data_IF_260773771232
#
_entry.id   IF_260773771232
#
_cell.length_a   1.000
_cell.length_b   1.000
_cell.length_c   1.000
_cell.angle_alpha   90.00
_cell.angle_beta   90.00
_cell.angle_gamma   90.00
#
_symmetry.space_group_name_H-M   'P 1'
#
loop_
_entity.id
_entity.type
_entity.pdbx_description
1 polymer ?
#
# COMPACT_ATOMS: atom_id res chain seq x y z
N UNK A 1 -9.84 13.40 -37.38
CA UNK A 1 -9.47 12.64 -36.33
C UNK A 1 -9.06 11.20 -36.57
N UNK A 2 -7.96 11.41 -37.14
CA UNK A 2 -6.95 10.18 -37.77
C UNK A 2 -5.58 10.49 -36.89
N UNK A 3 -4.90 9.09 -36.86
CA UNK A 3 -3.63 9.27 -36.29
C UNK A 3 -3.24 10.27 -35.24
N UNK A 4 -3.18 10.43 -33.79
CA UNK A 4 -2.09 10.20 -32.98
C UNK A 4 -1.63 8.88 -32.40
N UNK A 5 -0.78 8.41 -33.07
CA UNK A 5 0.13 7.11 -32.66
C UNK A 5 0.95 7.95 -31.69
N UNK A 6 0.66 7.87 -30.51
CA UNK A 6 1.15 8.35 -29.11
C UNK A 6 2.45 7.79 -29.29
N UNK A 7 3.85 8.51 -29.70
CA UNK A 7 4.98 7.60 -29.69
C UNK A 7 5.28 7.28 -28.16
N UNK A 8 4.95 6.72 -27.53
CA UNK A 8 5.44 6.11 -26.42
C UNK A 8 7.07 5.25 -26.54
N UNK A 9 7.55 6.43 -26.43
CA UNK A 9 8.91 5.53 -26.46
C UNK A 9 9.21 5.31 -24.59
N UNK A 10 9.50 3.99 -24.51
CA UNK A 10 9.24 3.63 -23.13
C UNK A 10 11.06 3.64 -22.57
N UNK A 11 10.87 4.80 -22.07
CA UNK A 11 12.46 5.10 -21.17
C UNK A 11 12.35 4.19 -20.28
N UNK A 12 13.88 3.36 -20.04
CA UNK A 12 13.62 2.46 -19.03
C UNK A 12 13.40 2.88 -17.44
N UNK A 13 12.22 2.37 -17.13
CA UNK A 13 11.71 2.91 -15.18
C UNK A 13 13.25 3.57 -14.61
N UNK A 14 14.57 3.64 -14.50
CA UNK A 14 15.78 4.17 -14.05
C UNK A 14 15.86 5.37 -14.77
N UNK A 15 16.08 5.35 -15.92
CA UNK A 15 16.03 6.06 -16.75
C UNK A 15 15.01 7.47 -16.55
N UNK A 16 13.63 6.81 -16.52
CA UNK A 16 12.35 7.28 -16.00
C UNK A 16 12.68 8.15 -14.30
N UNK A 17 13.11 7.53 -13.70
CA UNK A 17 13.42 7.98 -11.96
C UNK A 17 14.78 8.86 -12.13
N UNK A 18 15.95 9.11 -13.04
CA UNK A 18 16.36 10.03 -13.45
C UNK A 18 15.91 11.48 -13.80
N UNK A 19 15.25 11.18 -15.22
CA UNK A 19 14.19 11.93 -15.53
C UNK A 19 13.46 12.75 -14.89
N UNK A 20 12.31 11.77 -14.18
CA UNK A 20 11.23 12.44 -13.11
C UNK A 20 11.68 13.06 -11.72
N UNK A 21 13.12 12.66 -11.24
CA UNK A 21 13.95 13.57 -10.37
C UNK A 21 14.59 14.47 -10.73
N UNK A 22 14.65 14.70 -12.02
CA UNK A 22 15.54 15.72 -12.68
C UNK A 22 14.09 16.51 -12.94
N UNK A 23 13.07 16.30 -13.46
CA UNK A 23 11.99 17.20 -13.58
C UNK A 23 11.06 17.74 -12.18
N UNK A 24 11.37 16.64 -11.17
CA UNK A 24 10.80 17.48 -9.98
C UNK A 24 11.85 18.46 -9.45
N UNK A 25 12.70 18.75 -9.43
CA UNK A 25 13.98 19.30 -9.19
C UNK A 25 13.76 20.87 -9.99
N UNK A 26 13.23 20.61 -11.04
CA UNK A 26 12.96 21.84 -12.11
C UNK A 26 11.56 22.60 -12.04
N UNK A 27 10.28 21.62 -11.75
CA UNK A 27 8.96 21.75 -12.04
C UNK A 27 8.71 22.33 -10.19
N UNK A 28 9.33 22.49 -9.25
CA UNK A 28 9.18 22.95 -7.88
C UNK A 28 9.51 24.09 -8.25
N UNK A 29 9.91 24.67 -9.52
CA UNK A 29 10.28 26.16 -9.85
C UNK A 29 8.90 26.88 -10.53
N UNK A 30 8.20 26.08 -11.30
CA UNK A 30 6.71 26.23 -12.31
C UNK A 30 5.47 26.69 -11.67
N UNK A 31 5.42 26.09 -10.41
CA UNK A 31 4.06 25.98 -10.38
C UNK A 31 3.82 27.81 -9.94
N UNK A 32 3.73 27.99 -11.05
CA UNK A 32 3.05 29.70 -11.01
C UNK A 32 1.62 29.53 -10.00
N UNK A 33 1.20 30.83 -9.33
CA UNK A 33 -0.05 31.25 -8.98
C UNK A 33 -1.07 31.74 -10.19
N UNK A 34 -1.92 30.82 -10.72
CA UNK A 34 -2.42 31.01 -11.40
C UNK A 34 -3.08 31.92 -11.02
N UNK A 35 -3.33 33.41 -11.90
CA UNK A 35 -3.89 34.74 -11.26
C UNK A 35 -5.27 34.09 -11.03
N UNK A 36 -5.66 34.88 -9.65
CA UNK A 36 -7.07 34.67 -9.05
C UNK A 36 -8.32 35.35 -9.99
N UNK A 37 -8.87 34.80 -10.77
CA UNK A 37 -9.90 35.18 -12.01
C UNK A 37 -10.86 35.48 -10.81
N UNK A 38 -11.09 36.54 -10.07
CA UNK A 38 -12.39 37.10 -8.79
C UNK A 38 -13.61 36.18 -9.61
N UNK A 39 -13.96 35.33 -8.60
CA UNK A 39 -15.05 34.45 -8.30
C UNK A 39 -15.89 35.23 -7.82
N UNK A 40 -16.52 36.02 -8.96
CA UNK A 40 -17.98 36.76 -8.57
C UNK A 40 -19.39 35.54 -8.22
N UNK A 41 -19.42 36.03 -7.08
CA UNK A 41 -20.62 35.14 -6.23
C UNK A 41 -22.00 35.13 -6.63
N UNK A 42 -21.84 34.09 -7.48
CA UNK A 42 -22.71 33.88 -8.06
C UNK A 42 -23.98 33.09 -7.21
N UNK A 43 -24.88 33.44 -6.54
CA UNK A 43 -25.86 32.80 -5.68
C UNK A 43 -26.24 31.47 -6.52
N UNK A 44 -26.30 30.03 -5.72
CA UNK A 44 -26.77 29.21 -6.42
C UNK A 44 -28.24 29.45 -6.65
N UNK A 45 -28.58 29.74 -7.62
CA UNK A 45 -30.52 29.07 -7.97
C UNK A 45 -30.31 27.45 -8.09
N UNK A 46 -31.19 27.41 -7.36
CA UNK A 46 -31.34 25.56 -7.01
C UNK A 46 -31.92 25.33 -8.48
N UNK A 47 -31.45 25.46 -9.31
CA UNK A 47 -31.73 24.65 -10.75
C UNK A 47 -31.34 23.09 -10.79
N UNK A 48 -32.34 22.63 -10.52
CA UNK A 48 -32.44 20.89 -10.73
C UNK A 48 -32.25 20.63 -12.24
N UNK A 49 -30.84 20.44 -12.49
CA UNK A 49 -30.63 20.27 -14.43
C UNK A 49 -30.15 19.01 -14.25
N UNK A 50 -31.50 18.37 -14.69
CA UNK A 50 -31.02 16.76 -15.16
C UNK A 50 -29.93 16.24 -15.67
N UNK A 51 -29.26 15.98 -14.75
CA UNK A 51 -27.68 16.00 -15.93
C UNK A 51 -28.02 14.43 -16.94
N UNK A 52 -27.65 14.63 -18.14
CA UNK A 52 -28.02 13.99 -18.77
C UNK A 52 -26.63 12.99 -18.72
N UNK A 53 -26.96 11.38 -18.16
CA UNK A 53 -26.47 10.65 -18.48
C UNK A 53 -25.88 10.17 -19.33
N UNK A 54 -23.82 9.68 -18.93
CA UNK A 54 -23.01 10.02 -20.08
C UNK A 54 -23.44 8.35 -20.55
N UNK A 55 -23.49 8.01 -21.94
CA UNK A 55 -23.79 7.00 -22.44
C UNK A 55 -22.89 5.70 -21.85
N UNK A 56 -23.46 4.98 -21.53
CA UNK A 56 -22.52 3.93 -20.80
C UNK A 56 -22.05 2.91 -21.30
N UNK A 57 -20.91 2.64 -22.42
CA UNK A 57 -20.00 2.26 -22.83
C UNK A 57 -20.09 0.95 -22.59
N UNK A 58 -20.94 -0.45 -23.30
CA UNK A 58 -21.73 -1.66 -22.97
C UNK A 58 -20.40 -2.41 -22.92
N UNK A 59 -19.20 -1.93 -23.56
CA UNK A 59 -17.91 -3.15 -22.80
C UNK A 59 -17.63 -2.85 -21.25
N UNK A 60 -17.92 -2.16 -20.64
CA UNK A 60 -18.02 -1.89 -19.12
C UNK A 60 -18.44 -3.45 -18.13
N UNK A 61 -19.32 -4.20 -18.67
CA UNK A 61 -20.04 -5.19 -17.68
C UNK A 61 -18.99 -6.24 -16.89
N UNK A 62 -18.45 -7.01 -18.53
CA UNK A 62 -17.92 -8.12 -17.52
C UNK A 62 -16.26 -7.70 -17.25
N UNK A 63 -15.80 -6.59 -17.17
CA UNK A 63 -14.83 -6.39 -15.90
C UNK A 63 -15.29 -6.02 -14.82
N UNK A 64 -16.56 -5.26 -15.00
CA UNK A 64 -16.84 -5.12 -13.58
C UNK A 64 -17.56 -6.65 -12.74
N UNK A 65 -18.39 -7.47 -13.34
CA UNK A 65 -17.72 -9.16 -12.88
C UNK A 65 -16.95 -9.65 -12.34
N UNK A 66 -15.94 -9.35 -13.08
CA UNK A 66 -15.07 -10.03 -12.79
C UNK A 66 -13.81 -9.45 -12.11
N UNK A 67 -14.28 -7.76 -11.48
CA UNK A 67 -13.63 -7.61 -10.00
C UNK A 67 -14.81 -7.97 -8.67
N UNK A 68 -15.98 -8.03 -8.90
CA UNK A 68 -16.57 -7.99 -8.04
C UNK A 68 -16.59 -9.60 -7.49
N UNK A 69 -15.99 -10.87 -8.53
CA UNK A 69 -16.43 -11.83 -8.19
C UNK A 69 -15.23 -12.33 -8.11
N UNK A 70 -13.83 -12.36 -8.45
CA UNK A 70 -11.99 -12.49 -8.60
C UNK A 70 -11.86 -11.78 -7.28
N UNK A 71 -11.89 -10.39 -6.55
CA UNK A 71 -11.33 -10.47 -5.69
C UNK A 71 -12.12 -10.38 -4.13
N UNK A 72 -13.21 -10.74 -3.57
CA UNK A 72 -13.98 -11.76 -2.87
C UNK A 72 -13.31 -12.98 -3.23
N UNK A 73 -13.40 -13.68 -4.04
CA UNK A 73 -12.54 -15.33 -4.00
C UNK A 73 -11.30 -15.39 -3.72
N UNK A 74 -10.02 -13.91 -4.03
CA UNK A 74 -9.22 -14.15 -3.59
C UNK A 74 -8.93 -14.16 -1.93
N UNK A 75 -9.81 -13.25 -1.18
CA UNK A 75 -10.05 -12.71 0.04
C UNK A 75 -10.58 -14.28 0.93
N UNK A 76 -11.65 -14.97 0.33
CA UNK A 76 -12.00 -16.26 0.99
C UNK A 76 -10.80 -16.77 0.55
N UNK A 77 -10.37 -17.29 -0.33
CA UNK A 77 -8.86 -18.57 -0.23
C UNK A 77 -8.00 -17.73 0.31
N UNK A 78 -7.58 -16.75 0.72
CA UNK A 78 -6.31 -15.95 1.76
C UNK A 78 -6.87 -16.31 3.22
N UNK A 79 -8.23 -16.59 3.43
CA UNK A 79 -8.61 -16.46 4.75
C UNK A 79 -8.20 -18.08 4.90
N UNK A 80 -8.86 -18.95 4.34
CA UNK A 80 -8.66 -20.46 4.13
C UNK A 80 -7.05 -21.11 4.25
N UNK A 81 -6.50 -20.25 3.56
CA UNK A 81 -4.71 -20.70 3.61
C UNK A 81 -4.29 -20.36 4.90
N UNK A 82 -4.50 -18.87 5.04
CA UNK A 82 -3.70 -18.08 6.38
C UNK A 82 -4.20 -18.96 7.47
N UNK A 83 -5.84 -18.98 7.97
CA UNK A 83 -6.30 -19.42 9.03
C UNK A 83 -6.16 -21.16 8.99
N UNK A 84 -6.01 -21.86 8.07
CA UNK A 84 -5.16 -22.84 8.14
C UNK A 84 -4.27 -23.42 8.57
N UNK A 85 -3.03 -22.30 7.90
CA UNK A 85 -1.99 -22.61 8.37
C UNK A 85 -1.57 -22.82 10.19
N UNK A 86 -2.17 -21.18 10.47
CA UNK A 86 -2.42 -20.86 11.85
C UNK A 86 -2.65 -22.25 12.67
N UNK A 87 -3.92 -22.99 12.50
CA UNK A 87 -4.52 -24.03 12.86
C UNK A 87 -3.92 -25.16 12.89
N UNK A 88 -3.28 -25.27 12.02
CA UNK A 88 -2.64 -26.68 11.56
C UNK A 88 -0.99 -26.70 12.02
N UNK A 89 -0.50 -25.49 12.49
CA UNK A 89 1.30 -25.45 13.08
C UNK A 89 1.33 -26.05 14.20
N UNK A 90 1.96 -27.37 14.20
CA UNK A 90 2.22 -28.15 14.98
C UNK A 90 3.39 -27.13 15.99
N UNK A 91 3.20 -27.34 17.39
CA UNK A 91 3.35 -26.26 18.87
C UNK A 91 5.18 -26.56 18.80
N UNK A 92 5.16 -25.19 19.41
CA UNK A 92 5.10 -24.98 20.73
C UNK A 92 3.94 -23.43 19.76
N UNK A 93 2.29 -23.86 20.62
CA UNK A 93 1.49 -23.07 19.92
C UNK A 93 1.58 -21.70 20.53
N UNK A 94 2.07 -20.63 19.62
CA UNK A 94 1.26 -18.92 20.86
C UNK A 94 0.87 -19.31 22.05
N UNK A 95 -0.07 -20.28 22.25
CA UNK A 95 -0.70 -20.62 23.48
C UNK A 95 0.55 -21.12 24.35
N UNK A 96 1.10 -21.99 24.18
CA UNK A 96 2.38 -21.81 25.27
C UNK A 96 3.05 -21.02 25.76
N UNK A 97 3.42 -20.04 24.90
CA UNK A 97 4.18 -18.96 25.25
C UNK A 97 3.14 -17.77 25.85
N UNK A 98 1.71 -18.09 25.64
CA UNK A 98 1.23 -16.95 26.70
C UNK A 98 0.19 -17.64 27.57
N UNK A 99 0.66 -19.22 27.86
CA UNK A 99 -0.49 -19.62 28.35
C UNK A 99 -0.80 -19.36 29.94
N UNK A 100 -1.67 -20.20 30.63
CA UNK A 100 -1.91 -19.28 31.88
C UNK A 100 -1.41 -20.31 33.35
N UNK A 101 -0.27 -21.38 33.15
CA UNK A 101 -0.31 -22.15 33.56
C UNK A 101 1.21 -22.41 34.51
N UNK A 102 1.70 -21.40 34.20
CA UNK A 102 3.25 -21.18 35.55
C UNK A 102 3.78 -20.04 35.76
N UNK A 103 3.78 -19.76 37.27
CA UNK A 103 4.30 -18.21 37.40
C UNK A 103 5.14 -17.68 37.24
N UNK A 104 6.46 -18.67 36.30
CA UNK A 104 7.33 -17.35 35.21
C UNK A 104 6.98 -17.02 34.31
N UNK A 105 6.91 -15.55 34.79
CA UNK A 105 6.36 -14.83 33.83
C UNK A 105 7.48 -15.13 32.02
N UNK A 106 6.57 -15.67 31.05
CA UNK A 106 7.17 -15.75 29.35
C UNK A 106 7.36 -14.66 29.51
N UNK A 107 8.39 -13.81 28.75
CA UNK A 107 8.92 -12.45 28.25
C UNK A 107 7.61 -11.74 27.60
N UNK A 108 6.72 -12.59 26.96
CA UNK A 108 5.92 -11.86 26.35
C UNK A 108 4.53 -11.93 26.93
N UNK A 109 4.45 -12.52 27.86
CA UNK A 109 2.93 -12.24 28.87
C UNK A 109 3.02 -11.13 29.52
N UNK A 110 2.74 -9.82 29.14
CA UNK A 110 2.94 -8.84 30.05
C UNK A 110 1.44 -8.33 30.54
N UNK A 111 1.21 -7.59 31.27
CA UNK A 111 0.17 -6.76 31.77
C UNK A 111 -0.07 -5.81 30.91
N UNK A 112 -0.42 -5.55 29.90
CA UNK A 112 -0.41 -4.43 29.10
C UNK A 112 -1.37 -3.22 29.25
N UNK A 113 -2.88 -4.12 29.33
CA UNK A 113 -3.42 -3.07 30.17
C UNK A 113 -4.32 -3.22 31.38
N UNK A 114 -4.23 -4.97 31.73
CA UNK A 114 -4.43 -5.78 33.20
C UNK A 114 -6.12 -6.43 32.51
N UNK A 115 -6.14 -5.99 31.31
CA UNK A 115 -7.28 -7.41 31.11
C UNK A 115 -7.06 -8.43 30.14
N UNK A 116 -7.69 -9.68 30.97
CA UNK A 116 -7.24 -10.78 30.82
C UNK A 116 -7.41 -10.91 28.94
N UNK A 117 -8.21 -10.92 28.30
CA UNK A 117 -8.86 -10.85 26.86
C UNK A 117 -7.66 -10.41 26.39
N UNK A 118 -7.48 -9.08 26.28
CA UNK A 118 -6.51 -8.45 25.69
C UNK A 118 -5.16 -8.39 25.67
N UNK A 119 -4.89 -9.19 26.88
CA UNK A 119 -2.92 -9.11 26.91
C UNK A 119 -2.93 -10.20 26.30
N UNK A 120 -3.90 -11.76 26.59
CA UNK A 120 -3.41 -12.37 25.77
C UNK A 120 -3.33 -12.34 24.06
N UNK A 121 -4.52 -11.60 24.10
CA UNK A 121 -4.25 -11.47 22.58
C UNK A 121 -3.06 -10.30 21.97
N UNK A 122 -2.92 -9.35 22.48
CA UNK A 122 -1.55 -8.97 22.51
C UNK A 122 -0.33 -9.85 22.63
N UNK A 123 -0.37 -10.52 23.62
CA UNK A 123 0.77 -11.75 23.76
C UNK A 123 0.97 -12.64 22.42
N UNK A 124 -0.16 -13.22 21.98
CA UNK A 124 -0.01 -13.63 20.56
C UNK A 124 0.22 -13.18 19.38
N UNK A 125 -0.09 -11.53 19.41
CA UNK A 125 0.40 -10.85 18.27
C UNK A 125 1.85 -10.49 18.71
N UNK A 126 1.96 -10.05 19.80
CA UNK A 126 4.03 -10.17 20.00
C UNK A 126 4.74 -11.67 19.80
N UNK A 127 3.74 -12.49 20.19
CA UNK A 127 4.79 -14.10 19.66
C UNK A 127 5.03 -14.21 18.49
N UNK A 128 4.35 -13.99 17.64
CA UNK A 128 3.76 -14.05 16.05
C UNK A 128 5.29 -13.41 15.75
N UNK A 129 5.12 -11.80 15.98
CA UNK A 129 6.20 -11.22 15.04
C UNK A 129 7.52 -11.40 15.86
N UNK A 130 7.02 -11.88 17.04
CA UNK A 130 8.95 -12.17 17.51
C UNK A 130 9.41 -13.20 16.69
N UNK A 131 8.50 -14.51 16.46
CA UNK A 131 8.65 -15.63 15.68
C UNK A 131 9.11 -15.37 14.59
N UNK A 132 8.15 -14.04 13.29
CA UNK A 132 8.99 -13.82 12.64
C UNK A 132 10.16 -12.97 12.24
N UNK A 133 10.63 -12.08 13.41
CA UNK A 133 11.28 -11.72 13.41
C UNK A 133 12.99 -12.26 13.91
N UNK A 134 13.23 -13.17 14.48
CA UNK A 134 13.76 -14.22 15.59
C UNK A 134 14.97 -15.18 14.10
N UNK A 135 16.08 -14.89 15.04
CA UNK A 135 17.27 -15.94 14.46
C UNK A 135 17.55 -15.94 13.07
N UNK A 136 17.91 -14.71 12.37
CA UNK A 136 17.93 -14.49 11.31
C UNK A 136 17.30 -14.32 10.16
N UNK A 137 16.10 -14.55 10.35
CA UNK A 137 14.18 -14.11 9.62
C UNK A 137 14.01 -12.95 9.50
N UNK A 138 14.80 -12.11 9.85
CA UNK A 138 14.38 -10.73 10.10
C UNK A 138 14.56 -10.02 8.27
N UNK A 139 15.37 -10.79 7.45
CA UNK A 139 15.88 -10.58 6.59
C UNK A 139 14.48 -10.71 5.16
N UNK A 140 13.92 -11.53 5.45
CA UNK A 140 12.56 -11.36 5.19
C UNK A 140 11.44 -10.39 5.12
N UNK A 141 11.33 -10.47 6.25
CA UNK A 141 10.66 -9.53 7.71
C UNK A 141 10.64 -7.77 7.28
N UNK A 142 11.73 -7.31 6.46
CA UNK A 142 12.46 -6.34 6.40
C UNK A 142 12.04 -5.89 4.79
N UNK A 143 11.65 -6.75 4.22
CA UNK A 143 11.41 -7.05 2.50
C UNK A 143 9.75 -7.24 2.47
N UNK A 144 9.45 -7.41 3.60
CA UNK A 144 7.91 -7.61 3.55
C UNK A 144 6.97 -5.96 3.74
N UNK A 145 7.59 -5.66 4.90
CA UNK A 145 6.68 -4.29 4.71
C UNK A 145 7.52 -2.88 3.94
N UNK A 146 8.73 -3.36 3.33
CA UNK A 146 8.73 -2.24 2.22
C UNK A 146 8.33 -2.75 0.98
N UNK A 147 7.60 -4.10 0.68
CA UNK A 147 6.97 -4.46 -0.08
C UNK A 147 5.04 -4.29 0.33
N UNK A 148 5.16 -3.70 1.66
CA UNK A 148 3.70 -3.42 1.73
C UNK A 148 3.33 -1.93 1.81
N UNK A 149 4.23 -1.40 1.83
CA UNK A 149 4.31 0.38 1.63
C UNK A 149 3.22 1.35 0.56
N UNK A 150 3.41 0.50 -0.62
CA UNK A 150 2.37 1.11 -1.76
C UNK A 150 1.30 0.18 -1.54
N UNK A 151 1.36 -0.88 -0.84
CA UNK A 151 -0.39 -1.58 -1.13
C UNK A 151 -1.06 -1.10 0.52
N UNK A 152 -0.15 -0.54 1.23
CA UNK A 152 -1.36 0.31 2.30
C UNK A 152 -1.23 1.79 1.80
N UNK A 153 -0.85 1.91 0.96
CA UNK A 153 -0.62 4.01 0.87
C UNK A 153 -1.94 3.79 -0.42
N UNK A 154 -2.03 3.26 -1.64
CA UNK A 154 -2.86 2.86 -2.53
C UNK A 154 -4.04 3.76 -2.10
N UNK A 155 -5.17 2.84 -1.12
CA UNK A 155 -6.02 2.79 -0.83
C UNK A 155 -6.69 4.39 -0.13
N UNK A 156 -5.36 4.76 0.14
CA UNK A 156 -5.78 5.98 1.04
C UNK A 156 -5.43 7.14 0.05
N UNK A 157 -4.58 7.24 -0.91
CA UNK A 157 -4.66 7.83 -1.90
C UNK A 157 -6.06 7.83 -3.22
N UNK A 158 -6.48 6.29 -3.49
CA UNK A 158 -7.55 6.55 -4.04
C UNK A 158 -8.88 7.16 -3.41
N UNK A 159 -9.18 6.33 -2.15
CA UNK A 159 -10.16 7.44 -1.44
C UNK A 159 -10.20 8.93 -1.45
N UNK A 160 -9.23 9.58 -1.74
CA UNK A 160 -9.17 10.73 -1.47
C UNK A 160 -9.78 11.51 -3.16
N UNK A 161 -8.79 10.49 -4.15
CA UNK A 161 -9.83 10.50 -5.32
C UNK A 161 -10.93 10.49 -5.60
N UNK A 162 -11.23 9.41 -5.34
CA UNK A 162 -13.07 9.61 -5.32
C UNK A 162 -13.80 10.54 -4.60
N UNK A 163 -13.29 11.67 -4.26
CA UNK A 163 -13.70 12.78 -3.53
C UNK A 163 -14.38 12.33 -2.06
N UNK A 164 -13.86 11.34 -0.92
CA UNK A 164 -14.70 11.48 -0.09
C UNK A 164 -14.11 12.45 0.76
N UNK A 165 -14.76 12.93 2.25
CA UNK A 165 -14.46 13.63 3.17
C UNK A 165 -13.52 13.40 3.76
N UNK A 166 -12.59 13.95 4.26
CA UNK A 166 -11.48 14.00 5.30
C UNK A 166 -11.95 13.17 6.50
N UNK A 167 -13.09 13.20 7.04
CA UNK A 167 -13.43 12.59 8.56
C UNK A 167 -13.87 10.93 7.81
N UNK A 168 -14.16 11.06 6.89
CA UNK A 168 -14.91 9.84 6.33
C UNK A 168 -13.42 8.82 5.92
N UNK A 169 -12.34 9.77 5.32
CA UNK A 169 -11.48 9.16 5.03
C UNK A 169 -10.02 8.44 6.34
N UNK A 170 -10.29 9.46 6.88
CA UNK A 170 -9.65 9.31 7.91
C UNK A 170 -9.78 8.21 8.93
N UNK A 171 -11.36 8.07 9.25
CA UNK A 171 -11.81 6.97 9.51
C UNK A 171 -12.14 5.55 9.04
N UNK A 172 -11.76 5.93 7.74
CA UNK A 172 -11.49 4.59 7.06
C UNK A 172 -10.51 3.59 6.98
N UNK A 173 -9.19 4.37 7.47
CA UNK A 173 -7.73 3.84 7.22
C UNK A 173 -7.39 3.46 8.66
N UNK A 174 -8.21 4.40 9.98
CA UNK A 174 -7.73 3.65 11.16
C UNK A 174 -9.01 2.14 11.45
N UNK A 175 -10.33 1.95 10.77
CA UNK A 175 -11.12 0.48 10.50
C UNK A 175 -10.11 -0.04 9.38
N UNK A 176 -10.01 0.06 8.17
CA UNK A 176 -8.87 -0.78 7.21
C UNK A 176 -7.47 -1.12 8.50
N UNK A 177 -6.69 -0.35 9.01
CA UNK A 177 -5.66 -0.51 9.84
C UNK A 177 -6.13 -1.38 10.61
N UNK A 178 -6.74 -1.42 11.44
CA UNK A 178 -7.73 -2.13 12.81
C UNK A 178 -7.80 -3.92 12.10
N UNK A 179 -8.63 -3.50 10.62
CA UNK A 179 -9.11 -4.90 10.40
C UNK A 179 -7.72 -5.76 9.45
N UNK A 180 -6.76 -4.73 9.12
CA UNK A 180 -5.73 -5.75 8.82
C UNK A 180 -4.83 -6.60 9.99
N UNK A 181 -5.13 -5.88 11.59
CA UNK A 181 -4.26 -6.72 12.50
C UNK A 181 -5.28 -7.84 12.83
N UNK A 182 -6.71 -7.41 13.07
CA UNK A 182 -7.05 -8.76 13.53
C UNK A 182 -7.45 -9.84 12.40
N UNK A 183 -7.56 -9.46 10.99
CA UNK A 183 -8.10 -10.69 10.15
C UNK A 183 -6.44 -11.18 9.15
N UNK A 184 -5.57 -10.21 8.91
CA UNK A 184 -4.86 -10.00 8.11
C UNK A 184 -5.18 -9.05 6.52
N UNK A 185 -4.33 -9.21 5.95
CA UNK A 185 -3.97 -7.79 4.88
C UNK A 185 -4.86 -8.68 3.63
N UNK A 186 -4.02 -9.70 3.34
CA UNK A 186 -4.63 -9.98 2.31
C UNK A 186 -6.58 -10.65 2.05
N UNK A 187 -6.99 -11.05 3.39
CA UNK A 187 -8.41 -10.98 3.83
C UNK A 187 -8.94 -9.66 3.48
N UNK A 188 -8.34 -8.22 3.97
CA UNK A 188 -9.10 -7.19 4.03
C UNK A 188 -9.15 -6.07 2.69
N UNK A 189 -7.64 -6.06 2.31
CA UNK A 189 -7.15 -5.46 1.24
C UNK A 189 -7.86 -6.12 -0.30
N UNK A 190 -8.46 -7.05 -0.80
CA UNK A 190 -9.11 -7.57 -1.84
C UNK A 190 -10.81 -7.13 -1.30
N UNK A 191 -11.00 -7.38 -0.31
CA UNK A 191 -12.15 -6.80 0.09
C UNK A 191 -12.89 -5.09 0.15
N UNK A 192 -12.08 -4.69 0.45
CA UNK A 192 -11.71 -2.96 0.03
C UNK A 192 -11.35 -3.20 -1.31
N UNK A 193 -10.90 -3.46 -1.98
CA UNK A 193 -10.96 -3.23 -3.20
C UNK A 193 -11.66 -3.35 -4.06
N UNK A 194 -12.79 -4.26 -3.71
CA UNK A 194 -13.93 -4.32 -4.19
C UNK A 194 -15.02 -3.73 -3.90
N UNK A 195 -15.05 -3.29 -2.75
CA UNK A 195 -16.43 -1.78 -2.80
C UNK A 195 -15.87 -0.88 -3.26
N UNK A 196 -14.35 -0.52 -2.81
CA UNK A 196 -13.64 0.91 -3.52
C UNK A 196 -13.73 0.67 -5.29
N UNK A 197 -13.90 -0.22 -5.65
CA UNK A 197 -13.91 -0.33 -7.54
C UNK A 197 -15.76 -0.41 -7.70
N UNK A 198 -16.41 -0.81 -6.76
CA UNK A 198 -17.90 -0.94 -7.13
C UNK A 198 -18.39 0.93 -7.10
N UNK A 199 -17.82 1.41 -5.95
CA UNK A 199 -18.29 2.45 -5.65
C UNK A 199 -17.73 4.10 -6.14
N UNK A 200 -16.56 3.53 -6.82
CA UNK A 200 -15.44 4.77 -7.01
C UNK A 200 -16.53 4.87 -8.91
N UNK A 201 -17.17 6.20 -8.79
CA UNK A 201 -16.86 6.49 -10.51
C UNK A 201 -15.40 6.23 -11.25
N UNK A 202 -15.49 6.20 -12.70
CA UNK A 202 -13.63 6.39 -13.38
C UNK A 202 -13.69 7.78 -13.53
N UNK A 203 -14.47 9.00 -12.64
CA UNK A 203 -14.30 10.34 -12.69
C UNK A 203 -13.11 10.37 -11.79
N UNK A 204 -12.09 10.82 -11.73
CA UNK A 204 -11.16 10.98 -10.93
C UNK A 204 -11.18 12.77 -10.46
N UNK A 205 -11.29 13.02 -9.52
CA UNK A 205 -11.34 14.09 -9.14
C UNK A 205 -9.88 14.36 -8.74
N UNK A 206 -9.37 15.90 -9.10
CA UNK A 206 -7.96 16.52 -8.28
C UNK A 206 -7.77 16.34 -6.98
N UNK A 207 -6.61 15.84 -6.82
CA UNK A 207 -6.15 15.65 -5.23
C UNK A 207 -5.82 17.06 -5.07
N UNK A 208 -6.09 17.21 -3.51
CA UNK A 208 -5.83 18.60 -3.19
C UNK A 208 -4.91 18.37 -2.26
N UNK A 209 -3.26 19.20 -2.81
CA UNK A 209 -1.75 18.84 -2.38
C UNK A 209 -1.71 18.68 -0.96
N UNK A 210 -2.68 19.41 0.30
CA UNK A 210 -2.16 19.36 1.51
C UNK A 210 -3.13 17.98 2.11
N UNK A 211 -3.90 17.40 1.39
CA UNK A 211 -4.25 15.85 1.89
C UNK A 211 -3.58 14.82 0.90
N UNK A 212 -2.68 15.21 0.17
CA UNK A 212 -1.55 14.40 -0.15
C UNK A 212 -0.25 14.29 0.52
N UNK A 213 0.34 15.90 1.12
CA UNK A 213 1.36 15.74 2.16
C UNK A 213 0.93 15.42 2.97
N UNK A 214 -0.14 15.72 3.74
CA UNK A 214 -0.78 14.96 5.23
C UNK A 214 -0.61 13.02 5.19
N UNK A 215 -1.33 12.88 4.35
CA UNK A 215 -1.39 11.35 3.98
C UNK A 215 0.16 10.81 3.81
N UNK A 216 1.15 11.51 3.23
CA UNK A 216 2.86 11.17 3.03
C UNK A 216 3.12 11.32 4.62
N UNK A 217 2.88 12.31 5.39
CA UNK A 217 3.67 12.69 6.60
C UNK A 217 3.21 11.46 7.36
N UNK A 218 2.07 11.10 7.26
CA UNK A 218 1.28 10.41 8.26
C UNK A 218 1.74 9.17 7.91
N UNK A 219 2.00 9.05 6.67
CA UNK A 219 2.67 7.44 6.09
C UNK A 219 4.24 7.18 6.61
N UNK A 220 4.99 8.38 6.23
CA UNK A 220 6.64 8.48 6.91
C UNK A 220 6.53 8.21 8.45
N UNK A 221 5.82 9.16 9.32
CA UNK A 221 5.95 8.92 10.55
C UNK A 221 5.25 7.88 11.54
N UNK A 222 4.16 7.69 10.50
CA UNK A 222 2.79 6.88 11.50
C UNK A 222 3.28 5.06 11.17
N UNK A 223 3.76 4.95 9.58
CA UNK A 223 4.19 3.72 9.64
C UNK A 223 5.78 3.43 8.88
N UNK A 224 6.07 4.11 8.20
CA UNK A 224 7.66 4.05 7.73
C UNK A 224 8.58 3.85 9.07
N UNK A 225 8.70 5.19 9.87
CA UNK A 225 9.36 5.12 10.94
C UNK A 225 9.14 4.52 12.24
N UNK A 226 8.37 4.08 12.10
CA UNK A 226 7.18 2.79 13.16
C UNK A 226 8.43 1.37 12.96
N UNK A 227 8.09 1.47 11.35
CA UNK A 227 8.30 -0.09 10.75
C UNK A 227 10.09 -0.32 11.10
N UNK A 228 10.64 1.02 10.82
CA UNK A 228 12.32 0.60 10.59
C UNK A 228 12.35 0.32 12.33
N UNK A 229 12.05 1.11 13.36
CA UNK A 229 12.39 0.80 14.77
C UNK A 229 12.14 -0.62 14.92
N UNK A 230 10.90 -1.41 14.48
CA UNK A 230 10.27 -2.47 14.41
C UNK A 230 11.38 -3.24 14.15
N UNK A 231 12.25 -3.16 12.91
CA UNK A 231 13.19 -4.27 12.23
C UNK A 231 14.19 -4.20 12.86
N UNK A 232 14.59 -2.73 13.29
CA UNK A 232 16.10 -2.15 14.34
C UNK A 232 16.14 -2.77 15.28
N UNK A 233 14.89 -2.91 15.90
CA UNK A 233 14.55 -3.38 17.50
C UNK A 233 13.95 -4.31 17.95
N UNK A 234 13.76 -5.39 17.96
CA UNK A 234 13.66 -6.48 18.03
C UNK A 234 12.80 -6.65 19.77
N UNK A 235 12.71 -6.00 20.24
CA UNK A 235 12.27 -5.70 21.27
C UNK A 235 10.47 -5.82 21.62
N UNK A 236 10.15 -6.38 22.92
CA UNK A 236 8.71 -6.77 22.94
C UNK A 236 8.04 -5.16 23.18
N UNK A 237 8.47 -4.06 23.99
CA UNK A 237 7.91 -2.96 23.50
C UNK A 237 7.60 -2.08 22.36
N UNK A 238 8.71 -2.65 21.44
CA UNK A 238 8.86 -1.79 20.04
C UNK A 238 7.52 -2.71 19.20
N UNK A 239 7.45 -3.99 19.63
CA UNK A 239 6.43 -4.88 19.00
C UNK A 239 4.89 -4.60 19.35
N UNK A 240 5.04 -3.91 20.34
CA UNK A 240 3.80 -3.48 21.24
C UNK A 240 3.23 -2.42 20.32
N UNK A 241 4.10 -1.42 20.52
CA UNK A 241 4.35 0.08 19.80
C UNK A 241 4.15 -0.10 18.46
N UNK A 242 4.46 -0.85 17.58
CA UNK A 242 4.38 -1.39 16.14
C UNK A 242 2.63 -1.53 15.87
N UNK A 243 2.18 -2.03 16.78
CA UNK A 243 0.51 -2.16 16.35
C UNK A 243 -0.58 -1.47 17.17
N UNK A 244 0.18 -0.41 17.44
CA UNK A 244 -0.47 1.24 17.05
C UNK A 244 -0.45 1.59 16.09
N UNK A 245 0.34 1.42 14.82
CA UNK A 245 1.04 2.26 13.86
C UNK A 245 0.01 2.81 13.15
N UNK A 246 -1.80 1.87 12.77
CA UNK A 246 -2.53 2.91 12.29
C UNK A 246 -3.35 3.72 13.28
N UNK A 247 -3.40 4.07 13.82
CA UNK A 247 -3.32 5.21 14.84
C UNK A 247 -1.98 5.98 14.67
N UNK A 248 -1.35 5.90 14.84
CA UNK A 248 0.00 6.92 14.57
C UNK A 248 0.18 7.36 13.12
N UNK A 249 -0.37 6.80 12.34
CA UNK A 249 -0.90 7.73 10.45
C UNK A 249 -2.11 8.32 11.16
N UNK A 250 -2.86 8.48 11.51
CA UNK A 250 -4.33 8.92 11.78
C UNK A 250 -3.77 10.19 12.61
N UNK A 251 -3.12 10.27 13.72
CA UNK A 251 -2.69 11.08 14.58
C UNK A 251 -2.05 12.30 13.70
N UNK A 252 -1.07 11.42 13.13
CA UNK A 252 0.20 12.43 12.75
C UNK A 252 -0.47 13.12 11.61
N UNK A 253 -1.38 12.66 10.69
CA UNK A 253 -2.04 13.22 9.33
C UNK A 253 -2.64 14.26 9.78
N UNK A 254 -3.86 13.70 11.09
CA UNK A 254 -4.62 15.41 11.29
C UNK A 254 -3.55 16.20 12.04
N UNK A 255 -2.65 15.91 12.91
CA UNK A 255 -1.99 17.07 13.59
C UNK A 255 -1.04 17.89 12.31
N UNK A 256 -0.86 17.46 10.72
CA UNK A 256 -0.27 18.21 9.71
C UNK A 256 -2.00 19.05 8.90
N UNK A 257 -2.51 18.04 9.06
CA UNK A 257 -3.85 19.39 8.71
C UNK A 257 -4.48 20.03 9.03
N UNK A 258 -4.40 19.72 10.45
CA UNK A 258 -4.88 20.94 11.67
C UNK A 258 -3.44 22.38 11.96
N UNK A 259 -2.27 21.50 11.38
CA UNK A 259 -1.54 23.10 11.16
C UNK A 259 -1.70 23.45 9.63
N UNK A 260 -2.16 23.05 8.84
CA UNK A 260 -1.94 23.46 7.69
C UNK A 260 -3.02 24.50 7.57
N UNK A 261 -4.41 23.80 8.23
CA UNK A 261 -5.51 24.76 7.81
C UNK A 261 -5.36 26.32 8.80
N UNK A 262 -3.89 26.54 9.99
CA UNK A 262 -3.79 27.27 10.69
C UNK A 262 -2.88 28.34 9.64
N UNK A 263 -1.80 27.73 9.29
CA UNK A 263 -0.63 28.05 8.82
C UNK A 263 -0.52 28.81 7.83
N UNK A 264 -1.61 28.14 6.55
CA UNK A 264 -1.42 28.38 4.87
C UNK A 264 -2.60 29.37 4.73
N UNK A 265 -3.07 29.83 3.88
CA UNK A 265 -3.77 30.40 3.02
C UNK A 265 -3.93 29.27 1.97
N UNK A 266 -5.12 29.61 0.77
CA UNK A 266 -5.16 28.81 -0.30
C UNK A 266 -3.82 28.54 -1.28
N UNK A 267 -3.45 27.00 -1.02
CA UNK A 267 -2.49 26.39 -1.29
C UNK A 267 -2.64 26.41 -3.02
N UNK A 268 -1.26 26.16 -3.61
CA UNK A 268 -1.12 26.00 -5.01
C UNK A 268 -1.78 24.42 -5.13
N UNK A 269 -1.76 24.38 -6.53
CA UNK A 269 -2.66 23.26 -6.95
C UNK A 269 -1.92 22.01 -6.92
N UNK A 270 -0.58 21.85 -6.84
CA UNK A 270 0.61 21.26 -7.30
C UNK A 270 0.04 19.78 -6.66
N UNK A 271 -0.18 18.59 -6.64
CA UNK A 271 -0.58 17.44 -5.53
C UNK A 271 0.16 16.21 -6.35
N UNK A 272 0.40 16.55 -7.79
CA UNK A 272 1.23 15.43 -8.41
C UNK A 272 3.08 15.43 -7.92
N UNK A 273 3.58 16.33 -7.10
CA UNK A 273 5.02 16.25 -7.17
C UNK A 273 5.33 15.37 -6.28
N UNK A 274 4.14 15.92 -5.01
CA UNK A 274 4.12 15.00 -3.70
C UNK A 274 3.57 13.22 -3.95
N UNK A 275 2.54 12.76 -4.42
CA UNK A 275 2.46 11.82 -5.04
C UNK A 275 3.77 10.93 -5.72
N UNK A 276 4.28 11.60 -6.45
CA UNK A 276 5.51 10.86 -7.23
C UNK A 276 6.16 10.55 -6.28
N UNK A 277 6.60 11.74 -5.48
CA UNK A 277 7.51 11.49 -3.93
C UNK A 277 7.37 10.25 -2.99
N UNK A 278 5.68 10.04 -2.54
CA UNK A 278 5.24 8.87 -2.18
C UNK A 278 5.36 7.62 -2.91
N UNK A 279 5.75 7.73 -4.32
CA UNK A 279 5.81 6.13 -4.53
C UNK A 279 7.51 5.93 -4.88
N UNK A 280 8.42 7.37 -5.29
CA UNK A 280 9.84 6.78 -5.50
C UNK A 280 9.98 6.84 -3.75
N UNK A 281 9.84 7.15 -2.60
CA UNK A 281 9.88 6.61 -1.67
C UNK A 281 9.94 5.16 -1.19
N UNK A 282 8.85 4.87 -1.67
CA UNK A 282 8.02 3.32 -1.58
C UNK A 282 9.23 2.88 -2.42
N UNK A 283 9.56 2.89 -4.21
CA UNK A 283 10.41 2.15 -4.67
C UNK A 283 11.45 2.12 -4.05
N UNK A 284 12.46 3.63 -4.09
CA UNK A 284 13.50 3.25 -3.19
C UNK A 284 13.84 2.33 -1.76
N UNK A 285 13.34 1.98 -1.22
CA UNK A 285 12.53 1.32 0.17
C UNK A 285 12.71 -0.10 -0.16
N UNK A 286 12.03 -0.41 -1.28
CA UNK A 286 11.94 -1.85 -1.53
C UNK A 286 12.87 -1.95 -2.18
N UNK A 287 13.68 -1.05 -2.97
CA UNK A 287 14.36 -1.45 -3.90
C UNK A 287 15.57 -1.81 -2.93
N UNK A 288 16.12 -0.94 -1.82
CA UNK A 288 16.90 -1.20 -0.60
C UNK A 288 17.03 -2.62 0.25
N UNK A 289 15.86 -2.53 0.53
CA UNK A 289 15.30 -3.56 1.23
C UNK A 289 15.69 -4.84 0.07
N UNK A 290 15.20 -5.00 -1.01
CA UNK A 290 15.26 -6.27 -1.86
C UNK A 290 17.10 -6.17 -2.27
N UNK A 291 17.64 -5.97 -2.42
CA UNK A 291 18.82 -5.20 -2.67
C UNK A 291 20.19 -6.05 -1.45
N UNK A 292 19.39 -5.59 -0.54
CA UNK A 292 20.43 -6.21 0.79
C UNK A 292 19.73 -7.47 0.57
N UNK A 293 18.47 -8.07 1.26
CA UNK A 293 17.98 -9.86 1.33
C UNK A 293 18.65 -10.01 -0.23
N UNK A 294 18.78 -10.42 -1.22
CA UNK A 294 19.39 -10.73 -2.39
C UNK A 294 21.30 -10.85 -2.21
N UNK A 295 21.77 -9.65 -1.88
CA UNK A 295 22.95 -10.17 -1.11
C UNK A 295 23.43 -10.86 0.13
N UNK A 296 22.19 -10.91 0.92
CA UNK A 296 22.12 -11.48 1.80
C UNK A 296 21.93 -13.37 1.15
N UNK A 297 21.07 -13.40 0.59
CA UNK A 297 21.04 -15.15 -0.13
C UNK A 297 22.31 -14.91 -0.63
N UNK A 298 22.65 -14.42 -1.60
CA UNK A 298 24.31 -14.47 -2.51
C UNK A 298 25.25 -14.95 -1.53
N UNK A 299 25.66 -14.74 -0.59
CA UNK A 299 26.26 -14.83 0.14
C UNK A 299 26.33 -16.04 1.01
N UNK A 300 25.20 -16.40 0.92
CA UNK A 300 24.69 -17.73 2.46
C UNK A 300 25.65 -19.00 0.91
N UNK A 301 25.94 -20.45 2.23
CA UNK A 301 26.83 -20.91 1.38
C UNK A 301 25.84 -21.79 0.85
N UNK A 302 24.52 -21.50 0.82
CA UNK A 302 23.74 -22.13 -0.09
C UNK A 302 22.64 -21.01 -0.62
N UNK A 303 22.84 -20.55 -1.73
CA UNK A 303 22.14 -19.78 -1.81
C UNK A 303 20.54 -19.70 -2.79
N UNK A 304 20.73 -21.21 -3.68
CA UNK A 304 19.75 -21.77 -4.55
C UNK A 304 18.91 -21.79 -3.08
N UNK A 305 18.73 -22.47 -1.82
CA UNK A 305 18.16 -23.02 -0.65
C UNK A 305 17.61 -21.98 -0.35
N UNK A 306 18.33 -20.64 -0.02
CA UNK A 306 18.02 -19.60 0.60
C UNK A 306 17.12 -18.57 -0.10
N UNK A 307 17.22 -18.45 -1.95
CA UNK A 307 16.70 -18.05 -2.59
C UNK A 307 15.51 -18.77 -2.32
N UNK A 308 15.10 -20.14 -2.69
CA UNK A 308 13.96 -20.76 -2.40
C UNK A 308 13.38 -20.99 -0.96
N UNK A 309 13.97 -20.61 0.12
CA UNK A 309 13.40 -20.19 1.30
C UNK A 309 12.56 -18.60 2.11
N UNK A 310 13.66 -17.87 1.07
CA UNK A 310 13.06 -16.72 1.11
C UNK A 310 12.20 -16.23 0.61
N UNK A 311 11.99 -16.45 -1.27
CA UNK A 311 10.62 -16.42 -1.90
C UNK A 311 9.31 -17.21 -2.16
N UNK A 312 9.70 -18.63 -2.23
CA UNK A 312 8.62 -19.68 -1.97
C UNK A 312 7.92 -19.92 -0.67
N UNK A 313 6.54 -19.80 -1.68
CA UNK A 313 5.75 -19.68 -0.01
C UNK A 313 5.16 -21.45 -0.32
N UNK A 314 5.49 -21.80 0.80
CA UNK A 314 5.57 -23.58 1.08
C UNK A 314 4.05 -23.47 1.51
N UNK A 315 3.08 -24.98 1.03
CA UNK A 315 2.35 -25.51 1.12
C UNK A 315 2.10 -26.10 2.70
N UNK A 316 3.12 -26.98 2.55
CA UNK A 316 3.30 -28.45 3.55
C UNK A 316 4.86 -27.92 4.41
N UNK A 317 4.90 -28.31 5.31
CA UNK A 317 6.52 -28.29 5.85
C UNK A 317 7.43 -29.90 5.05
N UNK A 318 8.12 -29.05 4.07
CA UNK A 318 8.85 -30.18 3.28
C UNK A 318 10.20 -30.82 4.78
N UNK A 319 10.05 -31.91 4.44
CA UNK A 319 11.67 -32.51 5.40
C UNK A 319 12.63 -32.11 5.07
N UNK A 320 12.68 -31.47 3.66
CA UNK A 320 14.03 -30.71 2.86
C UNK A 320 14.18 -29.71 3.33
N UNK A 321 13.52 -28.66 4.00
CA UNK A 321 13.98 -27.75 3.86
C UNK A 321 13.88 -27.39 5.35
N UNK A 322 14.70 -25.99 6.24
CA UNK A 322 15.17 -25.95 8.05
C UNK A 322 13.98 -25.48 8.08
N UNK A 323 12.59 -25.90 8.76
CA UNK A 323 11.38 -25.34 9.26
C UNK A 323 11.01 -23.92 9.72
N UNK A 324 10.37 -23.67 8.29
CA UNK A 324 9.94 -21.92 8.26
C UNK A 324 8.97 -21.74 9.49
N UNK A 325 8.92 -20.74 10.21
CA UNK A 325 8.18 -20.58 11.28
C UNK A 325 6.86 -20.09 10.66
N UNK A 326 5.83 -21.03 10.96
CA UNK A 326 4.19 -20.71 11.28
C UNK A 326 4.65 -19.12 10.61
N UNK A 327 4.50 -18.53 11.47
CA UNK A 327 4.54 -16.77 11.06
C UNK A 327 5.10 -16.45 10.04
N UNK A 328 6.42 -17.25 9.41
CA UNK A 328 6.83 -16.75 8.07
C UNK A 328 6.39 -17.13 6.71
N UNK A 329 5.06 -18.27 7.27
CA UNK A 329 4.78 -19.29 6.13
C UNK A 329 3.20 -18.34 5.75
N UNK A 330 3.02 -17.79 7.31
CA UNK A 330 1.87 -16.98 6.99
C UNK A 330 1.73 -15.58 6.18
N UNK A 331 3.35 -14.65 6.73
CA UNK A 331 3.65 -13.18 6.32
C UNK A 331 3.71 -13.89 4.66
N UNK A 332 4.32 -14.54 4.29
CA UNK A 332 4.41 -14.68 2.63
C UNK A 332 3.32 -14.75 1.74
N UNK A 333 2.00 -15.26 2.37
CA UNK A 333 1.10 -15.70 1.94
C UNK A 333 0.38 -14.26 1.98
N UNK A 334 0.44 -13.43 3.14
CA UNK A 334 -0.27 -12.62 3.03
C UNK A 334 -0.13 -11.59 2.12
N UNK A 335 1.30 -11.19 1.72
CA UNK A 335 1.98 -10.47 1.37
C UNK A 335 1.65 -10.70 -0.27
N UNK A 336 1.34 -11.86 -0.56
CA UNK A 336 1.40 -12.14 -2.13
C UNK A 336 -0.20 -11.66 -2.77
N UNK A 337 -1.00 -11.97 -1.42
CA UNK A 337 -2.15 -11.70 -2.02
C UNK A 337 -2.72 -10.12 -1.79
N UNK A 338 -1.67 -9.58 -0.95
CA UNK A 338 -2.16 -7.90 -0.51
C UNK A 338 -1.44 -7.35 -1.56
N UNK A 339 -0.14 -7.64 -2.34
CA UNK A 339 0.30 -7.16 -3.82
C UNK A 339 -0.47 -7.47 -5.10
N UNK A 340 -0.84 -8.33 -4.66
CA UNK A 340 -1.96 -9.28 -6.09
C UNK A 340 -3.06 -8.73 -6.11
N UNK A 341 -3.66 -8.57 -4.69
CA UNK A 341 -4.84 -7.29 -4.93
C UNK A 341 -4.67 -6.00 -5.60
N UNK A 342 -3.44 -5.58 -5.09
CA UNK A 342 -3.25 -3.87 -5.20
C UNK A 342 -2.67 -3.96 -6.54
N UNK A 343 -2.02 -4.86 -7.56
CA UNK A 343 -1.78 -5.16 -8.54
C UNK A 343 -2.80 -4.82 -9.37
N UNK A 344 -3.77 -6.61 -9.28
CA UNK A 344 -5.19 -5.69 -10.17
C UNK A 344 -5.67 -4.96 -10.12
N UNK A 345 -6.10 -3.84 -8.84
CA UNK A 345 -6.55 -2.77 -8.83
C UNK A 345 -5.20 -1.82 -9.38
N UNK A 346 -4.54 -1.72 -9.27
CA UNK A 346 -3.75 -0.99 -10.67
C UNK A 346 -3.82 -1.15 -11.82
N UNK A 347 -3.84 -2.25 -12.17
CA UNK A 347 -4.09 -2.72 -13.43
C UNK A 347 -5.29 -2.50 -14.28
N UNK A 348 -6.65 -2.50 -13.44
CA UNK A 348 -7.96 -2.19 -13.34
C UNK A 348 -7.99 -0.58 -13.67
N UNK A 349 -7.12 0.29 -13.23
CA UNK A 349 -7.09 2.07 -13.32
C UNK A 349 -6.60 2.18 -14.68
N UNK A 350 -5.60 1.18 -15.08
CA UNK A 350 -5.26 1.37 -16.27
C UNK A 350 -5.98 1.71 -17.75
N UNK A 351 -6.17 2.08 -18.81
CA UNK A 351 -6.90 2.36 -19.90
C UNK A 351 -5.85 1.33 -20.99
N UNK A 352 -6.53 0.74 -21.47
CA UNK A 352 -6.69 -0.16 -23.08
C UNK A 352 -5.14 -1.25 -22.40
N UNK A 353 -5.14 -1.30 -23.26
CA UNK A 353 -4.60 -3.64 -23.03
C UNK A 353 -2.88 -3.12 -23.53
N UNK A 354 -2.56 -2.29 -23.77
CA UNK A 354 -1.00 -2.13 -24.28
C UNK A 354 -0.80 -1.51 -22.52
N UNK A 355 -1.21 -0.72 -22.13
CA UNK A 355 -0.18 -0.24 -21.11
C UNK A 355 -0.29 -1.28 -20.03
N UNK A 356 -1.56 -2.19 -19.71
CA UNK A 356 -2.05 -3.49 -18.73
C UNK A 356 -0.80 -4.42 -19.35
N UNK A 357 -0.73 -4.57 -20.04
CA UNK A 357 0.84 -5.39 -20.59
C UNK A 357 2.13 -5.01 -20.31
N UNK A 358 2.03 -4.06 -20.61
CA UNK A 358 3.45 -3.29 -20.27
C UNK A 358 3.58 -3.20 -18.41
N UNK A 359 2.53 -3.25 -17.98
CA UNK A 359 2.63 -3.12 -16.58
C UNK A 359 2.78 -4.15 -16.00
N UNK A 360 2.35 -5.18 -16.32
CA UNK A 360 2.35 -6.81 -16.28
C UNK A 360 4.10 -7.19 -16.92
N UNK A 361 4.35 -6.77 -17.51
CA UNK A 361 5.84 -6.95 -17.77
C UNK A 361 6.84 -6.17 -17.26
N UNK A 362 6.42 -5.20 -16.44
CA UNK A 362 7.70 -4.46 -15.46
C UNK A 362 7.13 -5.07 -13.52
N UNK A 363 6.04 -5.46 -13.95
CA UNK A 363 5.77 -5.89 -12.57
C UNK A 363 6.35 -7.04 -12.26
N UNK A 364 6.45 -8.31 -13.54
CA UNK A 364 7.37 -9.24 -13.56
C UNK A 364 8.70 -9.00 -13.62
N UNK A 365 9.18 -8.28 -14.46
CA UNK A 365 10.91 -7.82 -14.31
C UNK A 365 11.34 -6.50 -12.95
N UNK A 366 10.83 -5.96 -12.97
CA UNK A 366 10.88 -4.46 -12.07
C UNK A 366 10.79 -5.63 -10.52
N UNK A 367 10.10 -7.33 -10.09
CA UNK A 367 10.35 -7.21 -8.93
C UNK A 367 11.41 -8.57 -9.16
N UNK A 368 11.76 -8.89 -10.11
CA UNK A 368 12.98 -9.62 -10.13
C UNK A 368 14.29 -8.81 -9.74
N UNK A 369 14.44 -7.33 -10.00
CA UNK A 369 15.54 -6.73 -10.18
C UNK A 369 15.44 -5.60 -8.92
N UNK A 370 13.82 -5.44 -8.24
CA UNK A 370 13.87 -4.23 -7.40
C UNK A 370 13.40 -4.61 -6.88
N UNK A 371 12.32 -5.99 -6.35
CA UNK A 371 11.58 -6.62 -5.45
C UNK A 371 9.81 -6.01 -5.69
N UNK A 372 9.31 -6.85 -5.31
CA UNK A 372 7.61 -6.43 -5.59
C UNK A 372 6.93 -5.54 -5.01
N UNK A 373 7.50 -4.49 -4.11
CA UNK A 373 7.45 -2.96 -3.63
C UNK A 373 7.79 -1.98 -5.00
N UNK A 374 9.19 -2.47 -5.14
CA UNK A 374 9.35 -1.21 -5.80
C UNK A 374 8.59 -1.31 -7.42
N UNK A 375 8.47 -2.57 -7.81
CA UNK A 375 7.64 -3.07 -9.23
C UNK A 375 6.14 -2.00 -9.27
N UNK A 376 5.78 -2.92 -7.78
CA UNK A 376 4.02 -1.89 -7.70
C UNK A 376 4.40 -0.36 -7.98
N UNK A 377 4.94 0.49 -6.65
CA UNK A 377 5.24 1.84 -6.92
C UNK A 377 5.42 2.17 -8.29
N UNK A 378 6.20 1.10 -9.09
CA UNK A 378 6.42 2.11 -10.45
C UNK A 378 5.01 1.67 -11.34
N UNK A 379 4.29 1.13 -10.82
CA UNK A 379 2.99 0.95 -11.57
C UNK A 379 1.92 2.14 -11.67
N UNK A 380 1.98 2.37 -10.10
CA UNK A 380 1.16 3.62 -9.77
C UNK A 380 1.84 5.10 -9.87
N UNK A 381 3.16 4.95 -9.82
CA UNK A 381 4.21 6.42 -10.52
C UNK A 381 3.48 6.23 -11.88
N UNK A 382 3.97 5.36 -13.00
CA UNK A 382 3.35 5.75 -13.96
C UNK A 382 2.26 5.99 -14.20
N UNK A 383 0.78 5.52 -13.64
CA UNK A 383 -0.23 5.44 -13.61
C UNK A 383 -0.81 7.07 -13.21
N UNK A 384 -0.24 7.89 -12.29
CA UNK A 384 0.09 8.76 -11.66
C UNK A 384 0.40 10.17 -12.85
N UNK A 385 1.21 9.42 -13.53
CA UNK A 385 1.76 10.47 -14.82
C UNK A 385 1.03 10.71 -16.08
N UNK A 386 0.89 9.57 -16.45
CA UNK A 386 -0.77 9.70 -17.60
C UNK A 386 -1.54 10.08 -16.90
N UNK A 387 -2.32 10.10 -15.48
CA UNK A 387 -3.40 11.27 -14.99
C UNK A 387 -3.24 12.82 -15.36
N UNK A 388 -1.90 13.02 -14.74
CA UNK A 388 -1.76 14.35 -15.18
C UNK A 388 -1.61 15.12 -16.91
N UNK A 389 -1.08 14.25 -17.24
CA UNK A 389 -0.31 14.37 -18.59
C UNK A 389 -1.90 14.20 -19.48
N UNK A 390 -3.25 13.37 -19.20
CA UNK A 390 -4.62 13.73 -19.40
C UNK A 390 -5.43 14.72 -18.76
N UNK A 391 -5.01 15.45 -17.54
CA UNK A 391 -5.27 16.79 -16.77
C UNK A 391 -5.00 17.83 -17.51
N UNK A 392 -3.51 18.04 -17.92
CA UNK A 392 -2.84 19.30 -18.67
C UNK A 392 -3.50 19.18 -20.15
N UNK A 393 -3.42 18.08 -21.25
CA UNK A 393 -4.70 18.19 -21.97
C UNK A 393 -5.44 18.81 -22.18
N UNK A 394 -6.62 18.32 -20.95
CA UNK A 394 -7.85 18.56 -21.03
C UNK A 394 -7.93 20.37 -20.41
N UNK A 395 -6.55 20.86 -19.41
CA UNK A 395 -6.97 21.83 -19.60
C UNK A 395 -6.40 22.94 -20.89
N UNK A 396 -5.42 22.49 -21.60
CA UNK A 396 -5.09 22.99 -22.85
C UNK A 396 -5.89 23.26 -23.89
N UNK A 397 -6.63 22.22 -23.69
CA UNK A 397 -8.37 22.29 -24.83
C UNK A 397 -9.49 23.24 -24.75
N UNK A 398 -9.65 23.67 -23.18
CA UNK A 398 -10.84 24.87 -22.63
C UNK A 398 -10.24 26.18 -23.14
N UNK A 399 -8.89 26.34 -22.61
CA UNK A 399 -8.07 27.43 -23.12
C UNK A 399 -8.18 28.42 -24.49
N UNK A 400 -8.12 27.28 -25.44
CA UNK A 400 -8.34 27.33 -26.82
C UNK A 400 -10.20 27.87 -27.01
#
# INVERSE_FOLDING_TARGET
>A
MKDREHRFVFELPVAFLFDTYRELVVSSADCHPIAHASFVNKTPLLGLELSIMPVHSRKSGICHVLAVFLLPCMSFCAARILFGLLRNSPKPSFKEWCQEGDTSMTPARLAYIGHDAFDSRMCIIVAFMREALDGGRAKFFSEFYATFGPSAIAPFIEMRRAGYRIPVVLVSMLVLGILYQFLTGAVILPLWWTIHLLSSGRNAVALHPHYVEGTFIGYLFGYLFVSIALVTSQTIAVNVLWQIFPISIVIVQSFYLAYQRYAHGDAPECSYEVLQLIHITNFCWSTITHAYTAFQILRSNAPLDSLKHAYHPTFSPSSLSPPTSAAQRFLKWDIIFITGSTLFAGLWFLRGARPRLLAIGWFILGTLFFGGGAALSGIWMWREKVLEEDRRVAKQSKAN
#
